data_IF_898357761528
#
_entry.id   IF_898357761528
#
_cell.length_a   1.000
_cell.length_b   1.000
_cell.length_c   1.000
_cell.angle_alpha   90.00
_cell.angle_beta   90.00
_cell.angle_gamma   90.00
#
_symmetry.space_group_name_H-M   'P 1'
#
loop_
_entity.id
_entity.type
_entity.pdbx_description
1 polymer ?
#
# COMPACT_ATOMS: atom_id res chain seq x y z
N UNK A 1 39.04 12.11 35.45
CA UNK A 1 39.72 11.55 34.66
C UNK A 1 38.54 11.53 33.40
N UNK A 2 38.70 12.22 32.29
CA UNK A 2 37.97 12.63 31.78
C UNK A 2 37.87 11.69 30.30
N UNK A 3 36.59 10.73 29.75
CA UNK A 3 36.34 10.00 28.85
C UNK A 3 37.21 10.24 27.84
N UNK A 4 37.61 11.51 27.63
CA UNK A 4 38.36 12.01 26.38
C UNK A 4 39.92 11.42 25.96
N UNK A 5 40.40 11.03 27.17
CA UNK A 5 41.62 10.80 27.06
C UNK A 5 42.02 8.94 26.72
N UNK A 6 40.59 8.41 26.99
CA UNK A 6 40.82 6.73 26.67
C UNK A 6 40.76 6.52 25.19
N UNK A 7 39.93 7.58 24.21
CA UNK A 7 39.86 7.32 23.12
C UNK A 7 41.04 8.46 22.21
N UNK A 8 41.65 6.99 21.43
CA UNK A 8 42.69 8.13 20.52
C UNK A 8 42.18 8.79 19.54
N UNK A 9 42.78 9.74 18.43
CA UNK A 9 42.11 10.54 17.47
C UNK A 9 41.89 9.76 16.43
N UNK A 10 40.51 8.76 16.08
CA UNK A 10 40.00 7.30 15.21
C UNK A 10 39.71 6.87 15.78
N UNK A 11 39.24 6.55 17.21
CA UNK A 11 38.11 5.92 17.85
C UNK A 11 36.32 6.75 17.55
N UNK A 12 36.92 7.92 17.71
CA UNK A 12 35.37 8.84 17.35
C UNK A 12 34.65 7.83 16.40
N UNK A 13 35.79 8.43 14.73
CA UNK A 13 34.89 8.03 13.70
C UNK A 13 34.35 6.08 13.75
N UNK A 14 35.21 5.31 13.98
CA UNK A 14 34.90 4.50 14.36
C UNK A 14 33.43 3.56 15.10
N UNK A 15 33.50 4.87 16.20
CA UNK A 15 32.31 4.58 16.93
C UNK A 15 30.94 5.24 15.85
N UNK A 16 31.24 6.31 14.64
CA UNK A 16 30.09 7.00 14.18
C UNK A 16 29.65 5.94 13.22
N UNK A 17 30.56 4.99 12.44
CA UNK A 17 30.73 4.04 11.62
C UNK A 17 29.93 2.87 12.02
N UNK A 18 30.23 2.42 12.97
CA UNK A 18 29.44 1.39 13.90
C UNK A 18 28.15 1.57 14.04
N UNK A 19 27.80 2.99 14.36
CA UNK A 19 26.23 3.46 14.47
C UNK A 19 25.72 3.15 13.76
N UNK A 20 26.46 4.58 12.31
CA UNK A 20 24.96 4.39 10.86
C UNK A 20 25.19 2.82 10.36
N UNK A 21 25.80 1.70 10.84
CA UNK A 21 25.79 0.61 10.21
C UNK A 21 24.72 -0.68 10.99
N UNK A 22 24.34 -0.10 12.45
CA UNK A 22 23.81 -0.43 13.13
C UNK A 22 22.24 0.07 12.77
N UNK A 23 22.09 1.47 12.74
CA UNK A 23 20.73 2.07 12.51
C UNK A 23 20.37 1.54 11.25
N UNK A 24 21.04 1.11 10.15
CA UNK A 24 21.38 0.58 9.06
C UNK A 24 20.54 -0.52 8.46
N UNK A 25 21.35 -1.76 9.84
CA UNK A 25 20.75 -2.94 9.60
C UNK A 25 19.64 -3.03 10.60
N UNK A 26 19.05 -2.11 11.53
CA UNK A 26 17.85 -1.76 11.80
C UNK A 26 16.17 -1.59 11.17
N UNK A 27 16.71 -0.69 10.07
CA UNK A 27 15.99 0.46 9.43
C UNK A 27 15.74 -1.09 8.00
N UNK A 28 16.77 -1.37 7.53
CA UNK A 28 16.40 -2.96 6.43
C UNK A 28 15.40 -3.58 7.49
N UNK A 29 15.64 -4.42 8.68
CA UNK A 29 14.89 -5.35 8.97
C UNK A 29 13.43 -4.37 9.46
N UNK A 30 13.04 -3.68 9.32
CA UNK A 30 12.10 -2.99 9.52
C UNK A 30 11.26 -2.83 8.37
N UNK A 31 12.28 -2.46 7.59
CA UNK A 31 11.28 -2.64 5.89
C UNK A 31 11.29 -3.79 5.50
N UNK A 32 11.62 -4.60 5.71
CA UNK A 32 11.12 -6.34 5.34
C UNK A 32 9.98 -6.31 6.46
N UNK A 33 9.19 -6.15 7.43
CA UNK A 33 8.62 -6.16 8.22
C UNK A 33 7.03 -5.50 7.81
N UNK A 34 7.40 -3.77 7.21
CA UNK A 34 6.50 -3.03 6.47
C UNK A 34 6.02 -3.64 5.64
N UNK A 35 6.91 -4.07 4.23
CA UNK A 35 7.04 -4.69 3.15
C UNK A 35 5.76 -6.05 3.21
N UNK A 36 6.06 -6.89 4.20
CA UNK A 36 4.76 -7.97 4.60
C UNK A 36 3.28 -7.63 4.76
N UNK A 37 3.60 -6.44 6.13
CA UNK A 37 2.32 -5.92 6.22
C UNK A 37 1.67 -5.00 5.03
N UNK A 38 2.32 -4.64 3.76
CA UNK A 38 2.12 -3.90 2.50
C UNK A 38 1.01 -5.17 1.75
N UNK A 39 2.11 -6.28 1.40
CA UNK A 39 1.94 -7.00 1.02
C UNK A 39 -0.08 -7.90 1.23
N UNK A 40 0.30 -8.52 3.01
CA UNK A 40 -1.00 -8.54 3.46
C UNK A 40 -2.01 -7.35 3.09
N UNK A 41 -1.92 -6.26 3.34
CA UNK A 41 -3.54 -5.21 3.48
C UNK A 41 -3.71 -5.51 1.45
N UNK A 42 -2.69 -4.96 0.90
CA UNK A 42 -2.98 -5.36 -0.84
C UNK A 42 -3.64 -6.36 -1.24
N UNK A 43 -3.36 -7.58 -0.69
CA UNK A 43 -4.10 -8.70 -0.61
C UNK A 43 -5.53 -8.90 -0.30
N UNK A 44 -5.66 -8.16 0.97
CA UNK A 44 -6.71 -7.69 1.63
C UNK A 44 -7.92 -6.96 0.44
N UNK A 45 -7.40 -6.08 0.38
CA UNK A 45 -7.96 -4.95 -0.97
C UNK A 45 -7.97 -5.64 -2.58
N UNK A 46 -7.73 -7.05 -2.54
CA UNK A 46 -7.96 -7.47 -4.07
C UNK A 46 -9.57 -6.93 -4.50
N UNK A 47 -9.87 -6.26 -5.02
CA UNK A 47 -11.46 -5.73 -5.26
C UNK A 47 -11.66 -7.39 -6.16
N UNK A 48 -12.79 -7.58 -5.46
CA UNK A 48 -13.53 -9.28 -6.24
C UNK A 48 -13.52 -8.51 -7.83
N UNK A 49 -13.77 -9.39 -8.43
CA UNK A 49 -14.48 -9.13 -10.08
C UNK A 49 -15.67 -8.34 -9.89
N UNK A 50 -15.86 -7.03 -10.58
CA UNK A 50 -16.61 -6.38 -10.18
C UNK A 50 -18.18 -7.58 -11.01
N UNK A 51 -19.09 -7.62 -10.22
CA UNK A 51 -20.48 -8.43 -10.84
C UNK A 51 -20.89 -7.47 -11.42
N UNK A 52 -20.85 -7.10 -12.58
CA UNK A 52 -21.85 -6.46 -13.76
C UNK A 52 -23.25 -6.95 -13.72
N UNK A 53 -24.17 -6.57 -12.54
CA UNK A 53 -25.61 -6.51 -13.35
C UNK A 53 -25.97 -5.66 -14.17
N UNK A 54 -26.71 -6.39 -14.91
CA UNK A 54 -27.84 -5.63 -16.00
C UNK A 54 -29.10 -5.76 -15.63
N UNK A 55 -29.49 -4.70 -14.98
CA UNK A 55 -31.08 -4.35 -14.64
C UNK A 55 -31.66 -4.03 -15.84
N UNK A 56 -32.29 -5.38 -16.73
CA UNK A 56 -33.18 -5.38 -17.66
C UNK A 56 -34.98 -4.93 -17.27
N UNK A 57 -35.22 -4.91 -15.84
CA UNK A 57 -36.77 -4.60 -15.62
C UNK A 57 -36.99 -3.47 -15.50
N UNK A 58 -38.13 -2.94 -15.99
CA UNK A 58 -39.13 -2.14 -16.20
C UNK A 58 -38.71 -0.73 -15.57
N UNK A 59 -38.36 -0.77 -14.45
CA UNK A 59 -38.00 0.54 -13.36
C UNK A 59 -36.42 1.01 -13.52
N UNK A 60 -35.44 0.84 -14.07
CA UNK A 60 -34.19 1.21 -14.70
C UNK A 60 -33.90 1.94 -15.61
N UNK A 61 -33.75 3.11 -15.39
CA UNK A 61 -33.48 4.11 -16.93
C UNK A 61 -32.77 3.45 -17.90
N UNK A 62 -33.35 3.13 -19.26
CA UNK A 62 -32.35 2.43 -20.29
C UNK A 62 -31.29 2.55 -19.90
N UNK A 63 -30.38 1.69 -20.42
CA UNK A 63 -29.14 1.78 -20.27
C UNK A 63 -28.09 1.94 -18.82
N UNK A 64 -28.85 2.01 -17.56
CA UNK A 64 -27.93 2.31 -16.39
C UNK A 64 -27.02 1.52 -16.02
N UNK A 65 -25.88 2.12 -15.56
CA UNK A 65 -24.71 0.34 -15.28
C UNK A 65 -24.81 1.09 -13.92
N UNK A 66 -24.57 -0.33 -12.90
CA UNK A 66 -24.76 -0.21 -11.77
C UNK A 66 -23.35 -1.99 -11.58
N UNK A 67 -22.56 -0.90 -10.66
CA UNK A 67 -21.91 -1.98 -10.10
C UNK A 67 -21.94 -1.73 -8.13
N UNK A 68 -22.08 -3.35 -7.41
CA UNK A 68 -22.09 -3.15 -6.11
C UNK A 68 -23.71 -2.27 -6.08
N UNK A 69 -24.82 -2.29 -6.40
CA UNK A 69 -25.60 -1.54 -6.38
C UNK A 69 -25.74 -0.21 -5.74
N UNK A 70 -24.47 0.34 -7.10
CA UNK A 70 -24.89 1.71 -7.04
C UNK A 70 -24.39 2.23 -8.75
N UNK A 71 -25.05 3.39 -9.49
CA UNK A 71 -25.34 3.65 -10.18
C UNK A 71 -24.14 4.25 -10.88
N UNK A 72 -23.11 3.61 -11.96
CA UNK A 72 -21.77 4.37 -11.84
C UNK A 72 -21.79 4.73 -13.46
N UNK A 73 -22.37 5.07 -14.39
CA UNK A 73 -22.63 5.42 -15.49
C UNK A 73 -24.13 5.05 -16.58
N UNK A 74 -24.06 5.38 -17.81
CA UNK A 74 -24.71 5.36 -18.41
C UNK A 74 -24.12 4.20 -19.72
N UNK A 75 -24.61 3.35 -20.77
CA UNK A 75 -24.07 2.30 -21.39
C UNK A 75 -24.30 3.43 -23.03
N UNK A 76 -23.34 3.78 -23.75
CA UNK A 76 -23.80 4.26 -25.19
C UNK A 76 -24.22 3.00 -26.10
N UNK A 77 -25.02 3.37 -26.37
CA UNK A 77 -25.84 2.36 -27.75
C UNK A 77 -26.88 1.78 -27.43
N UNK A 78 -27.35 1.50 -25.93
CA UNK A 78 -28.40 1.07 -25.63
C UNK A 78 -29.61 1.70 -25.83
N UNK A 79 -30.70 1.87 -27.10
CA UNK A 79 -31.66 2.26 -27.00
C UNK A 79 -33.39 1.94 -27.38
N UNK A 80 -32.83 0.25 -27.07
CA UNK A 80 -34.23 -0.45 -26.27
C UNK A 80 -33.58 -1.65 -26.15
N UNK A 81 -34.43 -2.44 -25.38
CA UNK A 81 -34.64 -4.16 -25.26
C UNK A 81 -36.07 -3.96 -25.67
#
# INVERSE_FOLDING_TARGET
MRLQELLGPGDEARVYEAWYDHVAALARRAGVLLRGVAIAFARQRRPGIPEIEFYAEAGAPEGALFVDGHRVGTLPGVNRL
#
